data_IF_381989232939
#
_entry.id   IF_381989232939
#
_cell.length_a   1.000
_cell.length_b   1.000
_cell.length_c   1.000
_cell.angle_alpha   90.00
_cell.angle_beta   90.00
_cell.angle_gamma   90.00
#
_symmetry.space_group_name_H-M   'P 1'
#
loop_
_entity.id
_entity.type
_entity.pdbx_description
1 polymer ?
#
# COMPACT_ATOMS: atom_id res chain seq x y z
N UNK A 1 -3.72 15.55 -12.56
CA UNK A 1 -3.05 14.35 -12.05
C UNK A 1 -1.53 15.00 -11.78
N UNK A 2 -1.00 16.20 -12.72
CA UNK A 2 0.37 16.58 -12.46
C UNK A 2 1.07 17.22 -11.04
N UNK A 3 0.02 17.97 -10.61
CA UNK A 3 -0.18 18.25 -8.96
C UNK A 3 0.67 17.03 -8.23
N UNK A 4 -0.53 16.12 -8.07
CA UNK A 4 -0.57 15.15 -7.24
C UNK A 4 0.92 14.02 -7.94
N UNK A 5 1.29 13.68 -8.82
CA UNK A 5 2.49 13.24 -9.27
C UNK A 5 3.60 13.66 -9.07
N UNK A 6 3.71 15.31 -9.24
CA UNK A 6 4.69 16.36 -8.43
C UNK A 6 5.38 15.73 -6.76
N UNK A 7 4.06 16.33 -6.36
CA UNK A 7 3.94 15.23 -4.55
C UNK A 7 4.51 14.47 -4.13
N UNK A 8 4.40 13.15 -5.08
CA UNK A 8 4.79 11.96 -4.80
C UNK A 8 6.06 11.76 -5.62
N UNK A 9 6.61 12.52 -6.28
CA UNK A 9 7.96 12.34 -7.68
C UNK A 9 7.36 11.23 -8.67
N UNK A 10 6.31 11.36 -9.13
CA UNK A 10 5.81 10.39 -9.76
C UNK A 10 5.75 11.19 -10.97
N UNK A 11 5.13 10.05 -12.32
CA UNK A 11 4.95 10.33 -13.82
C UNK A 11 3.18 10.70 -13.57
N UNK A 12 2.53 11.72 -13.93
CA UNK A 12 1.01 12.13 -14.03
C UNK A 12 0.54 11.11 -14.72
N UNK A 13 1.27 10.27 -15.49
CA UNK A 13 0.55 8.68 -16.16
C UNK A 13 0.54 7.72 -15.20
N UNK A 14 1.01 7.98 -13.67
CA UNK A 14 0.76 6.88 -13.14
C UNK A 14 -0.47 6.84 -12.29
N UNK A 15 -0.98 7.71 -12.00
CA UNK A 15 -2.25 8.40 -11.67
C UNK A 15 -3.46 8.23 -12.32
N UNK A 16 -4.08 7.22 -11.19
CA UNK A 16 -5.74 6.60 -11.37
C UNK A 16 -6.58 7.66 -10.12
N UNK A 17 -7.66 8.33 -10.79
CA UNK A 17 -8.85 8.48 -10.09
C UNK A 17 -9.60 7.73 -9.48
N UNK A 18 -9.78 7.62 -8.37
CA UNK A 18 -11.29 7.12 -7.68
C UNK A 18 -11.91 7.93 -7.25
N UNK A 19 -12.88 7.17 -6.21
CA UNK A 19 -13.70 7.97 -5.33
C UNK A 19 -13.21 7.99 -4.13
N UNK A 20 -12.22 7.33 -3.58
CA UNK A 20 -11.05 7.79 -2.49
C UNK A 20 -10.58 6.78 -2.15
N UNK A 21 -9.91 6.98 -1.28
CA UNK A 21 -8.63 5.78 -0.94
C UNK A 21 -9.21 4.83 -0.74
N UNK A 22 -10.14 3.92 -0.33
CA UNK A 22 -11.45 2.99 -0.41
C UNK A 22 -11.22 2.04 -1.44
N UNK A 23 -11.53 2.86 -2.11
CA UNK A 23 -11.90 2.47 -3.64
C UNK A 23 -10.17 1.74 -4.21
N UNK A 24 -9.25 2.93 -4.14
CA UNK A 24 -8.31 2.79 -4.13
C UNK A 24 -7.22 1.71 -3.84
N UNK A 25 -7.32 1.39 -1.94
CA UNK A 25 -6.89 0.36 -1.64
C UNK A 25 -7.16 -1.37 -2.17
N UNK A 26 -8.65 -1.42 -2.72
CA UNK A 26 -9.31 -2.29 -3.15
C UNK A 26 -8.72 -2.59 -4.60
N UNK A 27 -8.73 -1.62 -5.57
CA UNK A 27 -8.04 -1.52 -7.10
C UNK A 27 -7.33 -2.00 -7.07
N UNK A 28 -5.87 -0.82 -6.34
CA UNK A 28 -4.74 -1.94 -5.73
C UNK A 28 -4.34 -3.41 -5.55
N UNK A 29 -4.73 -3.83 -4.50
CA UNK A 29 -4.97 -5.16 -3.96
C UNK A 29 -5.97 -6.38 -4.41
N UNK A 30 -6.77 -5.77 -5.01
CA UNK A 30 -7.75 -6.81 -5.87
C UNK A 30 -6.90 -7.01 -7.05
N UNK A 31 -6.73 -6.05 -7.79
CA UNK A 31 -6.41 -6.05 -9.33
C UNK A 31 -4.64 -6.73 -8.89
N UNK A 32 -3.85 -7.14 -8.38
CA UNK A 32 -2.64 -7.53 -8.13
C UNK A 32 -3.51 -9.24 -7.36
N UNK A 33 -3.45 -9.30 -7.07
CA UNK A 33 -4.19 -10.24 -5.97
C UNK A 33 -5.08 -11.31 -7.36
N UNK A 34 -5.75 -10.60 -7.83
CA UNK A 34 -6.43 -11.56 -9.31
C UNK A 34 -5.68 -11.63 -10.25
N UNK A 35 -5.13 -10.48 -11.00
CA UNK A 35 -3.98 -10.79 -12.23
C UNK A 35 -3.35 -11.75 -11.85
N UNK A 36 -2.37 -11.91 -11.09
CA UNK A 36 -1.29 -12.71 -10.46
C UNK A 36 -1.21 -14.39 -9.65
N UNK A 37 -3.03 -14.27 -9.65
CA UNK A 37 -2.93 -15.59 -8.99
C UNK A 37 -2.53 -16.67 -9.01
N UNK A 38 -2.10 -16.81 -10.61
CA UNK A 38 -1.26 -18.26 -10.82
C UNK A 38 -0.40 -18.28 -10.55
N UNK A 39 0.26 -17.11 -10.51
CA UNK A 39 1.78 -16.81 -9.65
C UNK A 39 2.38 -17.46 -8.42
N UNK A 40 0.64 -17.14 -7.53
CA UNK A 40 0.94 -17.09 -5.92
C UNK A 40 -0.58 -16.49 -5.45
N UNK A 41 -0.96 -16.99 -4.41
CA UNK A 41 -2.39 -16.65 -3.61
C UNK A 41 -1.74 -16.10 -2.03
N UNK A 42 -0.88 -15.77 -1.74
CA UNK A 42 -0.09 -15.13 -0.55
C UNK A 42 -0.18 -13.56 -0.42
N UNK A 43 -0.74 -12.80 0.40
CA UNK A 43 -0.86 -11.65 0.86
C UNK A 43 -0.78 -11.61 2.35
N UNK A 44 0.31 -9.96 2.28
CA UNK A 44 0.84 -9.75 3.25
C UNK A 44 0.31 -8.24 3.88
N UNK A 45 -0.10 -8.30 4.83
CA UNK A 45 -0.82 -7.27 5.54
C UNK A 45 -0.11 -6.75 7.24
N UNK A 46 -0.66 -5.70 7.77
CA UNK A 46 -0.70 -5.75 8.91
C UNK A 46 -1.98 -5.09 9.71
N UNK A 47 -2.07 -6.13 10.78
CA UNK A 47 -3.38 -6.03 11.54
C UNK A 47 -3.56 -4.21 12.25
N UNK A 48 -3.12 -3.32 12.18
CA UNK A 48 -3.07 -2.29 12.42
C UNK A 48 -3.74 -1.05 10.97
N UNK A 49 -4.03 -1.68 10.32
CA UNK A 49 -4.03 -0.89 8.61
C UNK A 49 -5.92 -0.37 8.97
N UNK A 50 -5.97 0.51 8.06
CA UNK A 50 -7.36 1.01 7.59
C UNK A 50 -8.48 -0.17 7.60
N UNK A 51 -9.88 -0.07 7.95
CA UNK A 51 -10.80 -1.19 8.12
C UNK A 51 -10.85 -1.45 6.47
N UNK A 52 -10.70 -0.51 5.36
CA UNK A 52 -10.77 -0.62 4.02
C UNK A 52 -9.50 -1.60 3.47
N UNK A 53 -8.86 -1.68 3.79
CA UNK A 53 -7.09 -2.80 3.73
C UNK A 53 -7.87 -4.36 3.93
N UNK A 54 -8.22 -3.99 5.63
CA UNK A 54 -8.35 -5.41 6.25
C UNK A 54 -9.82 -6.07 5.52
N UNK A 55 -10.62 -5.17 5.32
CA UNK A 55 -12.03 -5.45 4.65
C UNK A 55 -11.89 -6.34 3.22
N UNK A 56 -10.93 -5.81 2.59
CA UNK A 56 -10.16 -6.55 1.20
C UNK A 56 -9.73 -7.89 1.55
N UNK A 57 -8.64 -7.90 2.34
CA UNK A 57 -8.10 -9.00 2.37
C UNK A 57 -8.84 -10.46 3.04
N UNK A 58 -9.83 -9.99 4.17
CA UNK A 58 -10.70 -10.66 4.28
C UNK A 58 -11.94 -11.09 3.53
N UNK A 59 -12.02 -10.42 2.62
CA UNK A 59 -12.40 -11.02 1.49
C UNK A 59 -12.23 -11.56 0.33
N UNK A 60 -10.47 -11.59 -0.10
CA UNK A 60 -9.88 -12.37 -0.39
C UNK A 60 -9.75 -13.73 -0.14
N UNK A 61 -9.73 -13.67 1.05
CA UNK A 61 -9.55 -14.86 1.91
C UNK A 61 -10.77 -16.02 1.72
N UNK A 62 -11.75 -15.21 1.78
CA UNK A 62 -13.26 -15.87 0.90
C UNK A 62 -13.16 -16.81 -0.21
N UNK A 63 -12.67 -15.74 -1.19
CA UNK A 63 -12.02 -16.16 -2.74
C UNK A 63 -10.82 -17.42 -2.60
N UNK A 64 -9.89 -17.46 -1.44
CA UNK A 64 -9.02 -18.95 -1.31
C UNK A 64 -7.72 -18.14 -1.24
N UNK A 65 -7.69 -16.86 -1.15
CA UNK A 65 -6.03 -16.16 -0.87
C UNK A 65 -5.87 -16.53 0.53
N UNK A 66 -4.59 -16.35 0.89
CA UNK A 66 -3.99 -16.63 2.90
C UNK A 66 -3.44 -15.19 2.59
N UNK A 67 -4.21 -14.40 3.61
CA UNK A 67 -3.55 -13.62 3.86
C UNK A 67 -2.52 -13.50 6.04
N UNK A 68 -1.43 -13.32 5.63
CA UNK A 68 -0.22 -12.60 6.86
C UNK A 68 -0.72 -11.15 7.50
N UNK A 69 -1.25 -11.28 8.79
CA UNK A 69 -1.53 -9.93 9.46
C UNK A 69 -0.44 -10.01 10.30
N UNK A 70 0.75 -9.10 9.57
CA UNK A 70 1.79 -8.83 10.52
C UNK A 70 1.15 -8.25 12.03
N UNK A 71 1.67 -8.13 12.96
CA UNK A 71 1.16 -7.54 14.71
C UNK A 71 2.78 -7.02 15.03
N UNK A 72 2.12 -5.27 14.82
CA UNK A 72 3.25 -4.21 15.00
C UNK A 72 3.72 -4.60 16.53
N UNK A 73 5.19 -4.24 16.47
CA UNK A 73 6.46 -3.91 17.95
C UNK A 73 5.39 -3.23 19.10
N UNK A 74 6.47 -3.16 20.01
CA UNK A 74 6.16 -2.61 20.97
C UNK A 74 6.01 -1.35 20.89
N UNK A 75 6.22 -0.51 19.66
CA UNK A 75 6.56 1.03 19.65
C UNK A 75 5.30 1.46 18.71
N UNK A 76 4.76 0.20 17.84
CA UNK A 76 3.24 0.43 16.91
C UNK A 76 4.00 -0.16 15.78
N UNK A 77 5.34 -0.19 15.21
CA UNK A 77 5.76 -0.30 14.31
C UNK A 77 5.57 -1.59 13.41
N UNK A 78 5.54 -1.77 12.21
CA UNK A 78 5.83 -3.13 11.38
C UNK A 78 7.52 -2.82 10.63
N UNK A 79 8.15 -3.32 11.35
CA UNK A 79 9.91 -3.64 11.22
C UNK A 79 9.91 -3.74 9.62
N UNK A 80 10.72 -3.79 9.05
CA UNK A 80 11.25 -4.41 7.50
C UNK A 80 11.76 -5.92 7.95
N UNK A 81 12.12 -6.31 8.76
CA UNK A 81 12.71 -7.39 9.18
C UNK A 81 11.52 -8.86 9.25
N UNK A 82 10.64 -7.96 9.99
CA UNK A 82 8.84 -8.87 9.84
C UNK A 82 8.32 -9.15 8.61
N UNK A 83 8.89 -8.09 7.80
CA UNK A 83 7.70 -8.43 6.48
C UNK A 83 8.65 -9.43 5.26
N UNK A 84 10.14 -9.26 5.45
CA UNK A 84 11.11 -10.18 5.03
C UNK A 84 10.58 -11.97 5.28
N UNK A 85 10.80 -11.84 6.67
CA UNK A 85 10.48 -13.25 7.28
C UNK A 85 9.08 -13.49 6.75
N UNK A 86 8.01 -13.02 6.86
CA UNK A 86 6.32 -13.14 6.35
C UNK A 86 6.64 -13.98 4.65
N UNK A 87 7.36 -13.27 4.06
CA UNK A 87 7.57 -13.50 2.53
C UNK A 87 7.62 -14.65 1.96
N UNK A 88 7.20 -15.52 0.95
CA UNK A 88 6.69 -16.29 0.99
C UNK A 88 7.32 -17.08 -0.47
N UNK A 89 7.56 -17.97 -1.31
CA UNK A 89 7.94 -18.06 -2.67
C UNK A 89 6.08 -17.64 -3.67
N UNK A 90 4.97 -17.82 -2.99
CA UNK A 90 3.88 -17.36 -3.00
C UNK A 90 3.05 -16.21 -3.22
N UNK A 91 3.53 -15.23 -2.68
CA UNK A 91 3.98 -13.72 -1.77
C UNK A 91 3.52 -12.47 -3.30
N UNK A 92 2.32 -12.53 -3.64
CA UNK A 92 2.40 -11.26 -4.79
C UNK A 92 2.22 -9.99 -4.05
N UNK A 93 2.04 -9.88 -3.03
CA UNK A 93 1.29 -8.24 -2.82
C UNK A 93 1.60 -8.31 -1.43
N UNK A 94 2.69 -7.35 -0.66
CA UNK A 94 2.85 -6.53 1.00
C UNK A 94 1.42 -4.81 0.46
N UNK A 95 0.81 -4.96 1.48
CA UNK A 95 0.07 -4.02 2.03
C UNK A 95 0.41 -3.37 3.21
N UNK A 96 1.31 -2.04 3.80
CA UNK A 96 1.68 -1.45 4.98
C UNK A 96 1.09 0.42 4.37
N UNK A 97 0.69 0.23 5.33
CA UNK A 97 0.73 1.67 5.77
C UNK A 97 1.68 2.79 6.14
N UNK A 98 1.70 3.34 5.73
CA UNK A 98 2.39 4.60 5.97
C UNK A 98 2.67 5.13 7.16
N UNK A 99 1.27 5.80 7.57
CA UNK A 99 1.44 6.44 8.76
C UNK A 99 -0.09 5.91 9.55
N UNK A 100 0.23 5.60 10.69
CA UNK A 100 -0.92 5.29 11.41
C UNK A 100 -1.57 6.35 12.54
N UNK A 101 -2.43 7.12 12.38
CA UNK A 101 -2.92 8.04 13.10
C UNK A 101 -3.43 7.78 14.31
N UNK A 102 -3.82 6.61 14.77
CA UNK A 102 -4.16 6.03 16.53
C UNK A 102 -3.15 6.35 17.16
N UNK A 103 -1.59 5.32 16.39
CA UNK A 103 -0.84 5.20 17.39
C UNK A 103 0.37 6.67 17.05
N UNK A 104 0.04 7.15 16.08
CA UNK A 104 1.13 7.67 15.57
C UNK A 104 2.29 7.80 15.10
N UNK A 105 2.65 6.14 14.52
CA UNK A 105 3.77 5.53 14.34
C UNK A 105 3.59 6.14 12.32
N UNK A 106 5.28 6.34 12.21
CA UNK A 106 5.78 6.23 11.04
C UNK A 106 6.38 4.73 10.47
N UNK A 107 5.81 4.58 9.23
CA UNK A 107 7.15 3.01 9.37
C UNK A 107 7.96 3.24 8.05
N UNK A 108 8.71 2.83 8.22
CA UNK A 108 10.26 3.01 7.41
C UNK A 108 9.76 2.09 6.27
N UNK A 109 9.07 3.20 5.13
CA UNK A 109 8.38 2.78 3.89
C UNK A 109 9.59 2.06 2.96
N UNK A 110 10.75 2.60 2.69
CA UNK A 110 11.62 2.73 1.82
C UNK A 110 12.57 1.07 2.11
N UNK A 111 12.82 0.94 3.65
CA UNK A 111 13.22 -0.15 3.95
C UNK A 111 12.18 -1.43 2.82
N UNK A 112 11.27 -1.43 3.62
CA UNK A 112 10.20 -2.40 3.55
C UNK A 112 10.43 -2.25 2.04
N UNK A 113 10.13 -1.59 1.17
CA UNK A 113 9.90 -1.30 -0.05
C UNK A 113 10.98 -1.88 -0.85
N UNK A 114 12.48 -1.85 -0.45
CA UNK A 114 14.01 -2.65 -0.85
C UNK A 114 13.43 -4.07 -0.82
N UNK A 115 13.25 -4.48 0.54
CA UNK A 115 12.91 -6.17 0.43
C UNK A 115 11.77 -6.40 -0.26
N UNK A 116 11.02 -5.69 -0.71
CA UNK A 116 9.50 -6.19 -1.61
C UNK A 116 10.28 -6.30 -2.91
N UNK A 117 10.90 -5.20 -3.43
CA UNK A 117 11.41 -5.01 -4.68
C UNK A 117 12.60 -6.25 -5.18
N UNK A 118 13.97 -6.55 -4.22
CA UNK A 118 14.82 -7.65 -4.00
C UNK A 118 13.69 -8.98 -4.32
N UNK A 119 12.52 -9.43 -3.66
CA UNK A 119 12.04 -10.18 -3.59
C UNK A 119 11.30 -10.48 -4.92
N UNK A 120 10.92 -9.62 -5.62
CA UNK A 120 9.80 -9.44 -6.37
C UNK A 120 8.22 -9.78 -6.24
N UNK A 121 8.25 -8.67 -5.19
CA UNK A 121 6.72 -8.84 -4.44
C UNK A 121 6.47 -7.12 -4.96
N UNK A 122 4.70 -6.94 -5.08
CA UNK A 122 4.32 -5.81 -5.04
C UNK A 122 4.09 -5.57 -3.97
N UNK A 123 4.46 -4.16 -3.94
CA UNK A 123 4.55 -3.05 -2.91
C UNK A 123 3.57 -2.08 -3.03
N UNK A 124 2.47 -2.00 -2.29
CA UNK A 124 1.23 -1.22 -1.82
C UNK A 124 1.54 -0.37 -0.45
N UNK A 125 0.98 0.85 -0.72
CA UNK A 125 1.09 1.67 0.77
C UNK A 125 -0.08 2.56 0.71
N UNK A 126 -0.96 2.25 1.58
CA UNK A 126 -1.97 3.21 2.00
C UNK A 126 -1.34 4.54 2.95
N UNK A 127 -1.50 5.58 2.19
CA UNK A 127 -0.89 6.70 2.22
C UNK A 127 -1.59 7.69 3.00
N UNK A 128 -3.38 7.63 2.85
CA UNK A 128 -4.21 7.90 3.30
C UNK A 128 -3.97 9.29 4.21
N UNK A 129 -3.62 8.97 4.78
CA UNK A 129 -2.97 9.82 6.64
C UNK A 129 -1.91 10.44 6.33
N UNK A 130 -0.73 10.24 5.43
CA UNK A 130 0.45 10.85 5.15
C UNK A 130 0.76 11.68 3.90
N UNK A 131 -0.19 11.67 3.25
CA UNK A 131 -0.27 12.53 1.82
C UNK A 131 0.01 13.97 2.11
N UNK A 132 0.45 14.91 1.72
CA UNK A 132 1.23 16.33 1.75
C UNK A 132 1.23 16.81 3.26
N UNK A 133 1.67 15.80 3.84
CA UNK A 133 1.92 15.80 5.75
C UNK A 133 3.51 15.90 5.73
N UNK A 134 3.67 14.07 5.10
CA UNK A 134 5.11 14.45 4.97
C UNK A 134 5.97 14.07 3.59
N UNK A 135 7.24 14.10 3.24
CA UNK A 135 8.00 13.84 1.66
C UNK A 135 7.62 12.68 1.66
N UNK A 136 7.05 12.07 0.48
CA UNK A 136 6.63 10.83 -0.46
C UNK A 136 7.48 10.91 -1.75
N UNK A 137 8.58 10.23 -1.98
CA UNK A 137 9.01 10.18 -3.21
C UNK A 137 8.77 8.32 -3.41
N UNK A 138 8.16 7.95 -4.47
CA UNK A 138 7.73 6.43 -4.37
C UNK A 138 8.94 6.02 -5.36
N UNK A 139 9.50 6.87 -5.95
CA UNK A 139 11.00 6.05 -6.57
C UNK A 139 12.17 5.98 -5.72
N UNK A 140 12.33 6.41 -4.28
CA UNK A 140 13.79 5.96 -3.01
C UNK A 140 12.55 5.51 -2.26
N UNK A 141 11.30 4.69 -2.13
CA UNK A 141 10.40 3.84 -2.03
C UNK A 141 10.13 2.51 -1.86
N UNK A 142 10.64 2.50 -3.39
CA UNK A 142 10.42 1.30 -4.12
C UNK A 142 8.68 1.01 -3.88
N UNK A 143 8.14 1.91 -3.73
CA UNK A 143 6.74 1.62 -4.38
C UNK A 143 6.20 1.32 -5.39
N UNK A 144 5.36 0.37 -5.33
CA UNK A 144 4.53 -0.04 -6.79
C UNK A 144 3.23 0.77 -6.96
N UNK A 145 2.39 0.87 -5.94
CA UNK A 145 0.95 1.62 -5.96
C UNK A 145 0.82 1.66 -4.38
N UNK A 146 0.34 3.23 -4.46
CA UNK A 146 0.31 3.91 -3.09
C UNK A 146 -1.25 4.86 -3.35
N UNK A 147 -2.35 4.63 -2.39
CA UNK A 147 -3.99 5.25 -2.35
C UNK A 147 -3.31 6.21 -1.25
N UNK A 148 -4.45 7.43 -1.78
CA UNK A 148 -4.47 8.55 -1.18
C UNK A 148 -5.95 9.15 -1.30
N UNK A 149 -6.02 10.04 -0.10
CA UNK A 149 -7.74 11.02 -0.59
C UNK A 149 -7.19 12.10 -0.87
N UNK A 150 -7.74 12.66 -1.80
CA UNK A 150 -7.70 13.99 -2.61
C UNK A 150 -8.09 15.12 -1.58
N UNK A 151 -8.71 15.33 -0.57
CA UNK A 151 -9.15 16.53 0.15
C UNK A 151 -7.87 16.35 1.02
N UNK A 152 -6.99 15.19 1.32
CA UNK A 152 -6.10 15.74 2.05
C UNK A 152 -4.77 16.08 1.26
N UNK A 153 -4.60 15.98 0.29
CA UNK A 153 -3.85 17.38 -0.68
C UNK A 153 -4.40 18.43 -1.52
N UNK A 154 -5.26 18.94 -1.17
CA UNK A 154 -5.63 20.20 -1.58
C UNK A 154 -7.10 19.75 -2.49
N UNK A 155 -7.25 18.43 -2.57
CA UNK A 155 -8.44 18.51 -3.57
C UNK A 155 -9.88 18.09 -2.95
N UNK A 156 -11.01 18.30 -3.56
CA UNK A 156 -12.13 18.01 -2.98
C UNK A 156 -12.91 16.99 -2.44
N UNK A 157 -13.59 16.94 -1.64
CA UNK A 157 -14.11 15.22 -0.84
C UNK A 157 -14.60 14.49 -1.99
N UNK A 158 -14.51 13.13 -1.37
CA UNK A 158 -15.32 12.04 -2.65
C UNK A 158 -14.06 11.82 -3.96
N UNK A 159 -13.43 12.35 -3.62
CA UNK A 159 -11.88 11.98 -5.11
C UNK A 159 -10.63 11.55 -4.49
N UNK A 160 -10.25 10.05 -5.09
CA UNK A 160 -9.03 9.86 -3.78
C UNK A 160 -7.99 9.29 -5.84
N UNK A 161 -6.59 9.14 -4.94
CA UNK A 161 -6.05 9.12 -6.31
C UNK A 161 -5.62 7.63 -5.92
N UNK A 162 -5.29 6.81 -7.04
CA UNK A 162 -4.02 5.60 -6.85
C UNK A 162 -2.55 5.59 -7.79
N UNK A 163 -1.82 5.50 -7.20
CA UNK A 163 -0.59 5.48 -8.03
C UNK A 163 -0.37 4.11 -7.99
N UNK A 164 -0.35 4.33 -9.87
CA UNK A 164 0.50 2.82 -10.05
C UNK A 164 1.75 3.08 -10.80
N UNK A 165 2.82 2.04 -10.54
CA UNK A 165 4.43 2.14 -10.98
C UNK A 165 3.96 1.94 -13.07
N UNK A 166 4.38 2.76 -13.29
CA UNK A 166 4.81 1.84 -15.01
C UNK A 166 6.41 1.51 -15.39
N UNK A 167 6.26 0.42 -15.86
CA UNK A 167 7.50 -0.47 -16.50
C UNK A 167 8.22 0.37 -17.37
#
# INVERSE_FOLDING_TARGET
>A
RRQVADLINADQREIVWTSGATESNNLAIKGVAHFYHKKGKHIITSRIEHKAVLDTCRQLEREGFEVTYLDPDSNGLIQPEMVADAIREDTTVVSIMHVNNELGTLNDIAAIGKICRERKVFFHVDAAQSAGKTGINVEEMYVDMMSFSAHKIYGPKGIGALFVRRK
#
